data_IF_464182674076
#
_entry.id   IF_464182674076
#
_cell.length_a   1.000
_cell.length_b   1.000
_cell.length_c   1.000
_cell.angle_alpha   90.00
_cell.angle_beta   90.00
_cell.angle_gamma   90.00
#
_symmetry.space_group_name_H-M   'P 1'
#
loop_
_entity.id
_entity.type
_entity.pdbx_description
1 polymer ?
#
# COMPACT_ATOMS: atom_id res chain seq x y z
N UNK A 1 4.75 -2.01 0.85
CA UNK A 1 5.77 -1.03 1.83
C UNK A 1 6.15 0.10 0.84
N UNK A 2 6.65 0.22 -0.20
CA UNK A 2 7.52 1.51 -0.84
C UNK A 2 5.78 1.91 -1.12
N UNK A 3 5.35 1.78 -2.27
CA UNK A 3 3.85 2.48 -2.79
C UNK A 3 3.01 3.04 -1.09
N UNK A 4 2.80 2.55 -0.59
CA UNK A 4 2.23 2.49 0.77
C UNK A 4 2.62 3.77 1.31
N UNK A 5 3.97 3.72 1.80
CA UNK A 5 5.03 4.59 3.10
C UNK A 5 5.49 5.08 2.33
N UNK A 6 6.02 5.84 0.93
CA UNK A 6 6.56 6.74 0.21
C UNK A 6 6.11 7.51 -1.04
N UNK A 7 6.51 8.32 -1.35
CA UNK A 7 5.93 9.35 -2.25
C UNK A 7 6.87 10.46 -3.22
N UNK A 8 6.48 10.47 -4.37
CA UNK A 8 7.14 11.05 -5.44
C UNK A 8 7.37 12.78 -5.10
N UNK A 9 8.80 12.21 -4.59
CA UNK A 9 9.31 14.03 -3.73
C UNK A 9 10.67 14.18 -3.96
N UNK A 10 11.08 15.30 -4.94
CA UNK A 10 12.78 16.00 -4.51
C UNK A 10 13.23 15.67 -3.18
N UNK A 11 12.29 15.78 -1.80
CA UNK A 11 12.64 15.54 -0.85
C UNK A 11 12.23 14.42 0.19
N UNK A 12 13.25 13.94 1.02
CA UNK A 12 13.00 12.77 1.65
C UNK A 12 11.93 12.98 2.42
N UNK A 13 10.75 12.43 1.99
CA UNK A 13 9.38 11.94 3.17
C UNK A 13 9.07 10.75 3.43
N UNK A 14 8.62 10.41 4.74
CA UNK A 14 7.65 8.93 5.11
C UNK A 14 6.79 9.54 5.72
N UNK A 15 5.74 8.52 5.24
CA UNK A 15 4.55 8.75 5.38
C UNK A 15 3.70 7.35 6.30
N UNK A 16 4.33 6.48 6.66
CA UNK A 16 3.65 5.28 7.15
C UNK A 16 4.80 5.90 8.68
N UNK A 17 3.60 5.15 9.88
CA UNK A 17 4.19 5.76 11.42
C UNK A 17 5.85 5.93 11.60
N UNK A 18 5.69 6.87 12.46
CA UNK A 18 6.79 7.70 13.11
C UNK A 18 7.95 6.59 13.36
N UNK A 19 7.30 5.26 13.71
CA UNK A 19 8.23 4.33 13.85
C UNK A 19 8.93 3.79 12.93
N UNK A 20 9.02 4.11 11.70
CA UNK A 20 9.58 4.04 10.34
C UNK A 20 10.21 4.90 10.15
N UNK A 21 10.70 6.47 10.77
CA UNK A 21 10.96 7.32 10.62
C UNK A 21 12.62 7.05 9.86
N UNK A 22 13.24 6.46 10.07
CA UNK A 22 14.42 6.00 9.32
C UNK A 22 14.82 5.62 7.87
N UNK A 23 13.33 5.32 7.49
CA UNK A 23 13.21 5.15 5.91
C UNK A 23 13.23 6.14 4.59
N UNK A 24 12.91 7.33 5.34
CA UNK A 24 12.54 8.56 4.42
C UNK A 24 13.58 8.28 3.11
N UNK A 25 13.35 8.23 2.05
CA UNK A 25 13.63 8.39 0.72
C UNK A 25 13.17 9.15 -0.24
N UNK A 26 14.28 10.00 -0.95
CA UNK A 26 13.55 11.04 -2.11
C UNK A 26 13.45 9.66 -3.32
N UNK A 27 11.91 9.90 -3.72
CA UNK A 27 11.77 8.94 -5.25
C UNK A 27 11.33 9.80 -6.17
N UNK A 28 12.48 10.14 -6.88
CA UNK A 28 11.69 11.31 -8.22
C UNK A 28 12.21 10.49 -9.44
N UNK A 29 12.07 10.89 -10.71
CA UNK A 29 12.05 10.33 -11.86
C UNK A 29 13.40 9.85 -12.52
N UNK A 30 14.13 10.51 -11.83
CA UNK A 30 15.67 9.91 -11.65
C UNK A 30 16.04 8.86 -11.31
N UNK A 31 16.73 7.67 -11.87
CA UNK A 31 17.03 6.46 -10.62
C UNK A 31 16.26 5.92 -10.35
N UNK A 32 14.76 6.04 -10.54
CA UNK A 32 13.86 5.47 -9.41
C UNK A 32 13.61 4.95 -8.91
N UNK A 33 13.92 3.40 -9.73
CA UNK A 33 14.15 1.86 -9.08
C UNK A 33 15.49 1.91 -8.05
N UNK A 34 16.75 2.58 -8.40
CA UNK A 34 17.37 2.52 -7.12
C UNK A 34 17.02 3.33 -5.76
N UNK A 35 16.27 4.24 -5.91
CA UNK A 35 16.20 5.23 -5.14
C UNK A 35 14.64 4.21 -4.38
N UNK A 36 13.66 3.66 -5.23
CA UNK A 36 12.93 2.66 -4.38
C UNK A 36 13.50 1.72 -3.90
N UNK A 37 14.60 1.08 -3.92
CA UNK A 37 15.06 -0.20 -3.79
C UNK A 37 16.11 0.57 -2.42
N UNK A 38 16.75 1.33 -2.50
CA UNK A 38 16.93 1.94 -1.21
C UNK A 38 16.29 2.19 0.05
N UNK A 39 15.12 2.66 -0.47
CA UNK A 39 13.47 3.04 0.18
C UNK A 39 13.10 1.54 1.12
N UNK A 40 13.28 0.61 0.48
CA UNK A 40 12.83 -0.63 0.57
C UNK A 40 13.92 -0.88 1.84
N UNK A 41 15.06 -1.43 1.41
CA UNK A 41 16.00 -1.49 2.04
C UNK A 41 16.30 -0.58 3.81
N UNK A 42 15.92 0.64 3.60
CA UNK A 42 15.34 0.84 4.86
C UNK A 42 14.26 1.08 5.82
N UNK A 43 13.30 0.72 5.14
CA UNK A 43 12.16 0.10 5.38
C UNK A 43 11.49 -0.98 5.96
N UNK A 44 12.51 -1.80 4.98
CA UNK A 44 12.36 -3.53 5.88
C UNK A 44 13.26 -3.24 7.31
N UNK A 45 14.19 -2.39 7.43
CA UNK A 45 15.08 -2.60 8.13
C UNK A 45 14.75 -1.95 9.65
N UNK A 46 13.34 -1.31 9.89
CA UNK A 46 13.11 -0.02 10.45
C UNK A 46 11.78 -1.52 10.98
N UNK A 47 11.24 -2.07 10.07
CA UNK A 47 10.23 -2.76 10.33
C UNK A 47 10.51 -3.88 10.85
N UNK A 48 11.57 -4.64 11.21
CA UNK A 48 12.34 -5.95 12.00
C UNK A 48 12.31 -4.90 13.19
N UNK A 49 12.16 -4.06 13.89
CA UNK A 49 12.20 -3.33 14.92
C UNK A 49 10.85 -3.21 15.42
N UNK A 50 9.89 -3.26 14.73
CA UNK A 50 8.58 -3.53 15.02
C UNK A 50 7.85 -5.02 15.08
N UNK A 51 8.11 -5.64 13.98
CA UNK A 51 7.61 -7.05 14.21
C UNK A 51 8.28 -8.07 15.15
N UNK A 52 6.90 -8.24 15.90
CA UNK A 52 7.07 -9.37 17.10
C UNK A 52 7.39 -10.73 16.24
N UNK A 53 8.52 -11.41 16.93
CA UNK A 53 8.96 -13.12 16.00
C UNK A 53 7.99 -13.67 16.71
N UNK A 54 7.83 -14.50 15.43
CA UNK A 54 6.93 -15.73 15.81
C UNK A 54 7.36 -16.29 16.43
N UNK A 55 6.52 -17.42 16.33
CA UNK A 55 6.49 -18.52 17.86
C UNK A 55 6.71 -19.57 17.28
N UNK A 56 8.50 -20.29 18.42
CA UNK A 56 8.99 -21.35 17.53
C UNK A 56 8.08 -22.08 17.06
N UNK A 57 7.78 -22.96 15.84
CA UNK A 57 6.73 -23.79 15.80
C UNK A 57 5.80 -23.54 15.31
N UNK A 58 5.34 -22.78 15.56
CA UNK A 58 4.28 -21.81 14.61
C UNK A 58 4.37 -20.90 13.39
N UNK A 59 5.39 -20.90 13.40
CA UNK A 59 5.78 -19.61 11.79
C UNK A 59 4.82 -19.89 11.09
N UNK A 60 4.00 -20.96 10.47
CA UNK A 60 3.37 -21.18 8.98
C UNK A 60 1.91 -21.08 9.57
N UNK A 61 1.33 -21.13 10.83
CA UNK A 61 -0.07 -20.82 10.91
C UNK A 61 0.04 -19.23 11.36
N UNK A 62 0.86 -18.67 11.81
CA UNK A 62 1.12 -17.07 12.28
C UNK A 62 1.46 -16.37 10.90
N UNK A 63 2.12 -17.39 9.83
CA UNK A 63 2.01 -16.36 8.35
C UNK A 63 0.82 -16.14 7.30
N UNK A 64 0.21 -18.24 7.42
CA UNK A 64 -1.25 -17.92 7.00
C UNK A 64 -2.32 -16.85 7.98
N UNK A 65 -2.29 -16.57 8.87
CA UNK A 65 -3.50 -15.58 9.39
C UNK A 65 -2.92 -14.60 9.20
N UNK A 66 -1.63 -14.01 9.09
CA UNK A 66 -1.21 -12.39 9.30
C UNK A 66 -1.44 -12.05 7.22
N UNK A 67 -1.36 -13.39 6.66
CA UNK A 67 -2.14 -13.34 5.21
C UNK A 67 -3.15 -12.94 4.82
N UNK A 68 -4.15 -13.93 5.89
CA UNK A 68 -5.42 -13.72 6.14
C UNK A 68 -5.69 -12.22 6.57
N UNK A 69 -4.93 -11.58 7.30
CA UNK A 69 -4.98 -10.23 7.97
C UNK A 69 -5.25 -9.43 6.81
N UNK A 70 -4.08 -9.27 5.99
CA UNK A 70 -3.69 -8.30 5.11
C UNK A 70 -4.59 -8.50 3.76
N UNK A 71 -5.19 -9.55 3.29
CA UNK A 71 -6.07 -9.93 2.65
C UNK A 71 -7.38 -9.13 2.83
N UNK A 72 -7.50 -9.32 4.05
CA UNK A 72 -8.66 -8.72 4.41
C UNK A 72 -8.81 -6.93 4.56
N UNK A 73 -8.27 -6.70 5.12
CA UNK A 73 -7.28 -5.03 4.83
C UNK A 73 -7.66 -4.08 3.85
N UNK A 74 -8.08 -4.95 2.42
CA UNK A 74 -8.22 -4.57 1.53
C UNK A 74 -9.26 -3.77 1.59
N UNK A 75 -9.34 -2.49 0.88
CA UNK A 75 -10.54 -1.72 0.33
C UNK A 75 -11.03 -1.24 1.75
N UNK A 76 -10.19 -1.18 2.82
CA UNK A 76 -10.65 -0.94 4.42
C UNK A 76 -10.38 0.42 4.57
N UNK A 77 -9.26 1.13 4.07
CA UNK A 77 -8.45 2.31 4.33
C UNK A 77 -8.86 3.28 3.04
N UNK A 78 -10.81 3.55 2.81
CA UNK A 78 -10.99 4.04 1.54
C UNK A 78 -11.46 5.50 2.66
N UNK A 79 -11.03 6.58 1.99
CA UNK A 79 -11.63 8.15 2.20
C UNK A 79 -12.27 8.69 1.22
N UNK A 80 -13.67 8.77 1.87
CA UNK A 80 -14.67 9.27 0.72
C UNK A 80 -14.72 10.86 1.17
N UNK A 81 -14.38 11.78 0.21
CA UNK A 81 -14.55 13.45 -0.38
C UNK A 81 -16.09 13.31 -0.54
N UNK A 82 -16.72 14.41 0.34
CA UNK A 82 -17.84 14.43 0.46
C UNK A 82 -18.74 14.68 -0.84
N UNK A 83 -20.01 14.89 -1.37
CA UNK A 83 -21.08 14.42 -2.03
C UNK A 83 -21.02 12.72 -2.21
N UNK A 84 -22.38 12.79 -2.67
CA UNK A 84 -22.19 11.15 -3.19
C UNK A 84 -21.59 10.55 -4.35
N UNK A 85 -20.98 9.88 -4.26
CA UNK A 85 -19.76 9.01 -5.31
C UNK A 85 -20.65 8.55 -6.75
N UNK A 86 -21.09 9.45 -7.20
CA UNK A 86 -21.38 9.29 -8.58
C UNK A 86 -20.74 7.52 -9.27
N UNK A 87 -19.36 7.76 -9.08
CA UNK A 87 -18.73 6.56 -9.94
C UNK A 87 -19.37 5.62 -8.82
N UNK A 88 -20.98 4.64 -9.39
CA UNK A 88 -21.71 3.13 -8.80
C UNK A 88 -20.88 2.34 -9.00
N UNK A 89 -19.22 2.13 -9.91
CA UNK A 89 -18.69 0.38 -9.90
C UNK A 89 -17.98 0.56 -8.73
N UNK A 90 -17.85 1.73 -7.63
CA UNK A 90 -16.63 1.46 -6.79
C UNK A 90 -16.47 0.57 -5.43
N UNK A 91 -18.13 0.27 -5.24
CA UNK A 91 -18.37 -1.07 -4.25
C UNK A 91 -17.78 -2.28 -4.13
N UNK A 92 -17.22 -2.44 -5.79
CA UNK A 92 -17.07 -3.99 -6.05
C UNK A 92 -15.28 -3.67 -6.96
N UNK A 93 -14.85 -2.59 -6.82
CA UNK A 93 -13.45 -2.71 -7.06
C UNK A 93 -12.50 -1.58 -5.83
N UNK A 94 -13.06 -1.32 -4.98
CA UNK A 94 -12.36 -0.88 -4.15
C UNK A 94 -11.81 -1.74 -2.98
N UNK A 95 -12.29 -3.19 -3.34
CA UNK A 95 -11.50 -4.07 -2.45
C UNK A 95 -10.36 -4.86 -3.15
N UNK A 96 -9.54 -4.27 -4.52
CA UNK A 96 -8.71 -4.23 -5.35
C UNK A 96 -6.93 -3.73 -4.64
N UNK A 97 -7.23 -2.90 -4.01
CA UNK A 97 -6.76 -1.61 -3.44
C UNK A 97 -6.08 -1.80 -2.02
N UNK A 98 -4.67 -1.44 -1.01
CA UNK A 98 -4.52 -2.09 -0.36
C UNK A 98 -3.45 -0.75 0.04
N UNK A 99 -3.87 -0.37 1.03
CA UNK A 99 -3.50 0.79 2.04
C UNK A 99 -4.77 2.12 1.43
N UNK A 100 -4.15 3.63 1.51
CA UNK A 100 -5.22 4.96 1.84
C UNK A 100 -4.97 5.09 0.10
N UNK A 101 -6.36 5.35 0.34
CA UNK A 101 -7.18 5.95 -1.44
C UNK A 101 -8.25 6.75 -1.10
N UNK A 102 -8.21 7.71 -2.13
CA UNK A 102 -9.41 8.92 -1.90
C UNK A 102 -10.36 8.29 -2.71
N UNK A 103 -12.08 8.10 -2.73
CA UNK A 103 -13.00 7.74 -3.96
C UNK A 103 -13.88 9.18 -3.45
N UNK A 104 -13.50 9.02 -4.99
CA UNK A 104 -14.03 10.40 -5.98
C UNK A 104 -15.50 10.50 -6.53
N UNK A 105 -16.32 11.40 -7.09
CA UNK A 105 -17.34 11.85 -7.07
C UNK A 105 -17.51 11.21 -8.82
N UNK A 106 -16.07 11.74 -9.43
CA UNK A 106 -16.17 12.49 -11.09
C UNK A 106 -14.33 11.30 -11.84
N UNK A 107 -13.86 10.89 -10.51
CA UNK A 107 -12.44 10.32 -10.83
C UNK A 107 -12.21 8.77 -10.28
N UNK A 108 -12.08 8.09 -10.74
CA UNK A 108 -11.44 6.69 -11.01
C UNK A 108 -10.30 6.61 -9.79
N UNK A 109 -10.35 6.15 -8.54
CA UNK A 109 -9.73 5.64 -7.68
C UNK A 109 -7.98 4.86 -8.46
N UNK A 110 -6.74 5.64 -7.92
CA UNK A 110 -5.31 5.27 -8.75
C UNK A 110 -4.59 5.44 -7.32
N UNK A 111 -3.43 4.63 -7.47
CA UNK A 111 -2.42 4.70 -6.36
C UNK A 111 -1.05 5.57 -6.97
N UNK A 112 -1.31 6.39 -7.61
CA UNK A 112 -0.41 7.56 -8.43
C UNK A 112 -0.65 8.80 -7.67
N UNK A 113 0.02 9.00 -6.80
CA UNK A 113 -0.36 10.63 -5.98
C UNK A 113 1.39 11.19 -5.90
N UNK A 114 1.01 12.52 -5.67
CA UNK A 114 2.56 13.22 -5.55
C UNK A 114 1.92 14.08 -4.33
N UNK A 115 0.75 14.15 -3.89
CA UNK A 115 0.01 15.12 -2.59
C UNK A 115 0.76 14.24 -1.50
N UNK A 116 0.78 15.63 -0.61
CA UNK A 116 1.23 15.11 0.47
C UNK A 116 -0.19 14.29 1.59
N UNK A 117 -1.12 15.40 1.48
CA UNK A 117 -2.35 15.13 1.74
C UNK A 117 -3.25 14.46 0.65
N UNK A 118 -3.34 12.89 0.80
CA UNK A 118 -4.29 12.53 -0.24
C UNK A 118 -5.71 12.94 -0.05
N UNK A 119 -6.33 13.13 0.70
CA UNK A 119 -7.57 13.71 1.07
C UNK A 119 -8.02 14.87 0.04
N UNK A 120 -7.18 15.56 -0.41
CA UNK A 120 -7.40 16.77 -1.04
C UNK A 120 -7.47 16.41 -2.29
N UNK A 121 -7.12 15.74 -2.86
CA UNK A 121 -7.05 15.43 -4.13
C UNK A 121 -7.80 13.81 -4.79
N UNK A 122 -8.87 14.01 -5.05
CA UNK A 122 -9.97 13.08 -5.49
C UNK A 122 -9.23 12.01 -6.09
N UNK A 123 -9.36 10.74 -6.37
CA UNK A 123 -9.13 10.14 -7.25
C UNK A 123 -7.68 8.93 -7.00
N UNK A 124 -6.94 9.45 -6.24
CA UNK A 124 -5.54 9.46 -5.59
C UNK A 124 -5.45 8.77 -4.58
N UNK A 125 -4.62 8.00 -4.60
CA UNK A 125 -3.73 7.33 -3.22
C UNK A 125 -2.67 6.94 -3.01
N UNK A 126 -2.03 6.69 -1.78
CA UNK A 126 -0.74 5.79 -1.64
C UNK A 126 -1.30 4.59 -1.50
N UNK A 127 -1.18 3.45 -2.38
CA UNK A 127 -2.25 2.40 -2.12
C UNK A 127 -1.09 1.35 -3.58
N UNK A 128 -1.12 -0.06 -3.48
CA UNK A 128 -1.58 -1.15 -4.16
C UNK A 128 -2.36 -1.40 -4.88
N UNK A 129 -2.61 -0.97 -6.33
CA UNK A 129 -3.98 -1.90 -7.22
C UNK A 129 -3.47 -3.15 -7.77
N UNK A 130 -4.69 -4.19 -6.82
CA UNK A 130 -4.31 -5.46 -7.45
C UNK A 130 -4.98 -5.86 -8.35
N UNK A 131 -6.25 -5.34 -8.87
CA UNK A 131 -6.84 -5.38 -10.10
C UNK A 131 -6.54 -6.16 -10.98
N UNK A 132 -5.68 -6.00 -11.38
CA UNK A 132 -4.80 -6.99 -12.58
C UNK A 132 -4.15 -8.44 -12.35
N UNK A 133 -4.24 -8.55 -11.27
CA UNK A 133 -3.62 -9.68 -10.28
C UNK A 133 -5.04 -10.80 -9.99
N UNK A 134 -5.84 -10.34 -9.38
CA UNK A 134 -7.24 -10.65 -8.79
C UNK A 134 -8.18 -11.15 -9.54
N UNK A 135 -7.80 -10.98 -11.20
CA UNK A 135 -8.57 -11.50 -12.19
C UNK A 135 -7.81 -12.69 -12.32
N UNK A 136 -6.41 -13.20 -12.12
CA UNK A 136 -5.82 -14.00 -12.80
C UNK A 136 -6.04 -15.56 -11.67
N UNK A 137 -5.67 -16.72 -12.32
CA UNK A 137 -5.86 -17.80 -11.64
C UNK A 137 -4.95 -17.96 -10.78
N UNK A 138 -3.14 -17.57 -10.92
CA UNK A 138 -1.99 -17.18 -10.12
C UNK A 138 -2.17 -16.27 -8.85
N UNK A 139 -3.42 -15.26 -8.63
CA UNK A 139 -3.44 -14.53 -7.88
C UNK A 139 -2.42 -13.71 -7.66
N UNK A 140 -1.94 -12.52 -6.38
CA UNK A 140 -1.06 -11.66 -6.59
C UNK A 140 -0.03 -12.83 -6.25
N UNK A 141 1.14 -12.50 -6.97
CA UNK A 141 2.62 -13.35 -6.72
C UNK A 141 3.22 -13.37 -5.70
N UNK A 142 3.54 -12.50 -4.31
CA UNK A 142 4.19 -12.58 -3.57
C UNK A 142 3.16 -13.44 -2.13
N UNK A 143 1.56 -12.99 -2.24
CA UNK A 143 0.92 -13.86 -1.62
C UNK A 143 0.86 -15.35 -2.00
N UNK A 144 1.22 -15.92 -2.96
CA UNK A 144 1.04 -17.13 -3.86
C UNK A 144 2.24 -17.99 -2.64
N UNK A 145 3.75 -17.11 -2.99
CA UNK A 145 4.71 -17.33 -2.84
C UNK A 145 4.92 -17.32 -1.18
N UNK A 146 4.30 -16.82 -0.48
CA UNK A 146 4.33 -17.21 1.22
C UNK A 146 3.41 -18.46 1.73
N UNK A 147 2.36 -18.81 0.86
CA UNK A 147 1.36 -19.73 1.09
C UNK A 147 1.89 -21.10 0.42
N UNK A 148 3.45 -21.04 -0.49
CA UNK A 148 4.00 -22.55 -0.66
C UNK A 148 4.96 -23.06 0.89
#
# INVERSE_FOLDING_TARGET
MVCICTKKESKVKQLCSRALTGAASVIDSTSSQGKAHKAWKALSAACTKLAEKAVEGEQKMQLTAELATLEAMRGQDKIVVTGSPGFQPLASSTHNFFGAFVVATTTASDCDTDGFNVVGTGGKGRCIDYSAYLKKPAGIPWIKHAKT
#
